data_IF_737424418634
#
_entry.id   IF_737424418634
#
_cell.length_a   1.000
_cell.length_b   1.000
_cell.length_c   1.000
_cell.angle_alpha   90.00
_cell.angle_beta   90.00
_cell.angle_gamma   90.00
#
_symmetry.space_group_name_H-M   'P 1'
#
loop_
_entity.id
_entity.type
_entity.pdbx_description
1 polymer ?
#
# COMPACT_ATOMS: atom_id res chain seq x y z
N UNK A 1 -0.95 64.66 -3.03
CA UNK A 1 -2.07 64.30 -4.66
C UNK A 1 -0.94 63.15 -4.95
N UNK A 2 -0.65 61.97 -4.79
CA UNK A 2 -0.14 61.14 -5.15
C UNK A 2 -1.90 60.04 -6.22
N UNK A 3 -1.25 59.39 -6.71
CA UNK A 3 -1.85 58.69 -7.77
C UNK A 3 -1.80 56.97 -7.14
N UNK A 4 -2.61 56.08 -6.48
CA UNK A 4 -2.64 54.88 -6.57
C UNK A 4 -2.62 54.20 -7.65
N UNK A 5 -1.76 53.66 -7.89
CA UNK A 5 -1.45 52.35 -9.01
C UNK A 5 -2.18 50.79 -8.61
N UNK A 6 -2.73 50.50 -8.27
CA UNK A 6 -3.98 48.69 -7.96
C UNK A 6 -3.34 48.52 -9.10
N UNK A 7 -2.17 47.66 -9.20
CA UNK A 7 -1.89 46.67 -9.50
C UNK A 7 -2.16 45.19 -9.25
N UNK A 8 -3.53 44.69 -9.79
CA UNK A 8 -4.58 43.53 -9.57
C UNK A 8 -3.71 42.68 -10.48
N UNK A 9 -2.38 42.02 -9.83
CA UNK A 9 -2.21 40.57 -10.65
C UNK A 9 -3.28 39.55 -10.69
N UNK A 10 -3.51 39.58 -11.81
CA UNK A 10 -4.43 38.92 -12.21
C UNK A 10 -3.12 37.24 -12.63
N UNK A 11 -3.66 36.34 -11.03
CA UNK A 11 -2.88 35.18 -11.46
C UNK A 11 -3.81 34.54 -12.25
N UNK A 12 -2.81 34.31 -13.53
CA UNK A 12 -3.21 33.61 -14.49
C UNK A 12 -3.06 32.37 -14.27
N UNK A 13 -3.68 31.26 -14.17
CA UNK A 13 -4.25 30.03 -14.36
C UNK A 13 -3.60 29.09 -15.13
N UNK A 14 -2.00 29.00 -15.15
CA UNK A 14 -1.70 28.26 -16.36
C UNK A 14 -2.45 26.95 -16.47
N UNK A 15 -3.05 26.81 -17.39
CA UNK A 15 -4.39 26.15 -17.97
C UNK A 15 -3.23 25.11 -18.48
N UNK A 16 -2.94 23.89 -17.76
CA UNK A 16 -2.24 22.73 -18.27
C UNK A 16 -2.78 22.39 -19.85
N UNK A 17 -1.78 21.98 -20.92
CA UNK A 17 -2.61 21.78 -22.11
C UNK A 17 -3.58 20.11 -21.64
N UNK A 18 -4.44 19.94 -22.38
CA UNK A 18 -5.20 18.96 -22.48
C UNK A 18 -4.53 17.61 -22.72
N UNK A 19 -3.60 17.34 -23.85
CA UNK A 19 -2.59 16.60 -23.03
C UNK A 19 -2.03 15.84 -22.75
N UNK A 20 -1.25 16.92 -22.04
CA UNK A 20 -0.98 16.41 -20.64
C UNK A 20 -1.86 16.34 -19.22
N UNK A 21 -3.26 16.58 -19.46
CA UNK A 21 -3.86 16.34 -18.68
C UNK A 21 -4.31 14.65 -19.05
N UNK A 22 -4.56 14.54 -20.21
CA UNK A 22 -4.85 13.08 -20.64
C UNK A 22 -4.11 12.29 -20.03
N UNK A 23 -2.12 12.26 -20.31
CA UNK A 23 -1.23 11.17 -19.91
C UNK A 23 -1.19 11.69 -18.44
N UNK A 24 -1.46 12.17 -17.82
CA UNK A 24 -1.37 12.15 -16.32
C UNK A 24 -2.49 11.41 -15.75
N UNK A 25 -3.85 11.78 -16.42
CA UNK A 25 -4.96 10.53 -16.14
C UNK A 25 -4.44 8.95 -16.18
N UNK A 26 -4.04 8.62 -17.57
CA UNK A 26 -3.49 7.53 -17.93
C UNK A 26 -2.65 7.04 -16.80
N UNK A 27 -1.74 7.89 -16.75
CA UNK A 27 -0.61 7.11 -15.47
C UNK A 27 -1.17 7.16 -14.17
N UNK A 28 -1.74 7.83 -13.63
CA UNK A 28 -2.68 8.09 -12.46
C UNK A 28 -3.85 6.45 -12.40
N UNK A 29 -4.20 6.36 -13.10
CA UNK A 29 -5.52 5.22 -13.89
C UNK A 29 -4.23 3.45 -13.94
N UNK A 30 -2.95 3.82 -14.35
CA UNK A 30 -1.80 2.55 -14.44
C UNK A 30 -1.48 2.36 -13.08
N UNK A 31 -1.02 3.38 -12.32
CA UNK A 31 -0.98 3.15 -10.64
C UNK A 31 -1.90 2.88 -9.67
N UNK A 32 -2.89 3.51 -10.35
CA UNK A 32 -3.81 2.93 -9.30
C UNK A 32 -4.25 1.30 -9.94
N UNK A 33 -4.38 0.93 -11.05
CA UNK A 33 -4.79 -0.33 -11.25
C UNK A 33 -3.56 -1.36 -10.65
N UNK A 34 -2.12 -0.93 -10.69
CA UNK A 34 -0.94 -1.70 -9.96
C UNK A 34 -1.63 -2.00 -8.36
N UNK A 35 -1.73 -1.01 -8.03
CA UNK A 35 -1.85 -0.74 -6.45
C UNK A 35 -3.61 -1.81 -6.32
N UNK A 36 -4.50 -1.55 -7.08
CA UNK A 36 -5.24 -1.94 -6.62
C UNK A 36 -5.23 -4.28 -6.89
N UNK A 37 -4.78 -4.41 -8.06
CA UNK A 37 -4.70 -5.66 -8.35
C UNK A 37 -3.36 -6.60 -7.54
N UNK A 38 -2.43 -5.91 -7.32
CA UNK A 38 -1.62 -6.56 -6.57
C UNK A 38 -1.97 -6.71 -5.30
N UNK A 39 -2.83 -5.77 -4.38
CA UNK A 39 -3.05 -6.15 -3.09
C UNK A 39 -4.49 -6.99 -3.18
N UNK A 40 -5.34 -6.77 -4.29
CA UNK A 40 -6.52 -7.35 -4.15
C UNK A 40 -7.33 -8.68 -3.53
N UNK A 41 -6.04 -10.14 -4.75
CA UNK A 41 -5.86 -11.34 -4.23
C UNK A 41 -5.64 -11.64 -2.69
N UNK A 42 -4.20 -10.49 -2.36
CA UNK A 42 -4.15 -11.32 -0.89
C UNK A 42 -5.58 -10.76 0.15
N UNK A 43 -6.76 -9.16 -0.20
CA UNK A 43 -7.46 -9.72 0.58
C UNK A 43 -8.68 -10.64 0.11
N UNK A 44 -8.96 -11.05 -0.98
CA UNK A 44 -9.67 -12.19 -1.19
C UNK A 44 -9.51 -13.27 -0.52
N UNK A 45 -7.80 -13.74 -0.64
CA UNK A 45 -7.68 -14.94 0.15
C UNK A 45 -7.34 -14.66 1.88
N UNK A 46 -8.03 -13.81 2.36
CA UNK A 46 -7.85 -13.06 3.91
C UNK A 46 -9.34 -13.02 4.14
N UNK A 47 -10.02 -12.87 2.97
CA UNK A 47 -11.92 -13.29 3.48
C UNK A 47 -12.50 -14.40 3.13
N UNK A 48 -11.50 -15.23 2.34
CA UNK A 48 -11.59 -16.88 2.55
C UNK A 48 -11.05 -17.60 3.43
N UNK A 49 -10.43 -17.03 4.00
CA UNK A 49 -9.36 -18.35 5.09
C UNK A 49 -10.63 -18.70 5.81
N UNK A 50 -11.95 -18.51 6.18
CA UNK A 50 -12.29 -19.40 7.02
C UNK A 50 -13.31 -20.43 6.44
N UNK A 51 -13.10 -20.33 4.96
CA UNK A 51 -13.70 -21.55 3.92
C UNK A 51 -12.30 -22.06 3.52
N UNK A 52 -11.30 -21.50 3.49
CA UNK A 52 -9.76 -22.34 3.16
C UNK A 52 -9.51 -23.57 4.06
N UNK A 53 -9.99 -23.31 5.24
CA UNK A 53 -8.69 -24.04 6.49
C UNK A 53 -10.25 -24.38 7.18
N UNK A 54 -9.76 -26.15 7.56
CA UNK A 54 -10.50 -27.02 8.85
C UNK A 54 -11.02 -25.93 9.62
N UNK A 55 -11.93 -25.70 10.82
CA UNK A 55 -12.51 -25.34 11.91
C UNK A 55 -11.65 -25.43 13.18
N UNK A 56 -10.77 -26.29 12.63
CA UNK A 56 -9.64 -26.53 14.26
C UNK A 56 -8.20 -25.77 13.59
N UNK A 57 -7.67 -25.36 12.67
CA UNK A 57 -6.85 -24.76 12.14
C UNK A 57 -6.77 -23.36 12.91
N UNK A 58 -5.99 -22.78 13.49
CA UNK A 58 -5.99 -21.71 13.42
C UNK A 58 -5.56 -21.00 12.71
N UNK A 59 -6.43 -19.44 12.58
CA UNK A 59 -6.09 -18.61 11.24
C UNK A 59 -5.37 -18.04 11.31
N UNK A 60 -4.33 -17.55 12.34
CA UNK A 60 -3.17 -16.68 12.33
C UNK A 60 -1.79 -17.88 11.20
N UNK A 61 -2.59 -19.00 11.27
CA UNK A 61 -1.13 -19.78 9.73
C UNK A 61 -1.72 -18.89 8.77
N UNK A 62 -2.97 -18.85 8.33
CA UNK A 62 -2.95 -18.49 6.95
C UNK A 62 -2.72 -16.79 7.00
N UNK A 63 -2.79 -16.21 7.74
CA UNK A 63 -2.43 -14.99 7.83
C UNK A 63 -1.05 -15.00 8.08
N UNK A 64 0.24 -15.70 8.52
CA UNK A 64 1.31 -15.99 8.61
C UNK A 64 2.19 -16.14 7.20
N UNK A 65 1.06 -17.02 6.68
CA UNK A 65 1.79 -17.65 5.33
C UNK A 65 0.97 -16.72 4.06
N UNK A 66 0.59 -15.60 4.43
CA UNK A 66 0.02 -14.29 3.93
C UNK A 66 1.15 -13.07 3.78
N UNK A 67 1.94 -13.70 4.65
CA UNK A 67 2.38 -12.16 5.55
C UNK A 67 4.07 -12.51 5.10
N UNK A 68 4.18 -13.69 5.66
CA UNK A 68 5.91 -13.58 5.65
C UNK A 68 6.54 -14.03 4.60
N UNK A 69 6.03 -14.32 3.24
CA UNK A 69 6.76 -14.36 2.09
C UNK A 69 6.75 -13.19 1.04
N UNK A 70 5.64 -12.46 1.45
CA UNK A 70 6.22 -10.79 1.07
C UNK A 70 6.65 -10.22 1.24
N UNK A 71 7.56 -10.34 2.97
CA UNK A 71 8.68 -9.89 4.00
C UNK A 71 10.00 -10.57 2.81
N UNK A 72 9.87 -11.75 2.71
CA UNK A 72 11.01 -12.50 2.08
C UNK A 72 11.40 -11.63 1.33
N UNK A 73 10.12 -11.43 0.44
CA UNK A 73 10.34 -10.68 -0.77
C UNK A 73 10.97 -9.03 -1.16
N UNK A 74 10.24 -8.53 0.26
CA UNK A 74 10.77 -7.11 0.15
C UNK A 74 12.29 -6.96 1.06
N UNK A 75 12.76 -7.91 1.42
CA UNK A 75 13.95 -7.42 2.26
C UNK A 75 15.32 -8.43 1.24
N UNK A 76 14.70 -9.93 0.52
CA UNK A 76 15.72 -10.13 -0.06
C UNK A 76 15.92 -9.46 -0.95
N UNK A 77 15.24 -9.01 -1.83
CA UNK A 77 14.93 -8.34 -3.07
C UNK A 77 16.56 -7.43 -3.31
N UNK A 78 15.73 -6.40 -2.55
CA UNK A 78 16.43 -5.48 -2.85
C UNK A 78 17.98 -5.36 -2.11
N UNK A 79 18.51 -6.34 -1.29
CA UNK A 79 19.99 -7.03 -0.99
C UNK A 79 20.44 -7.85 -1.63
N UNK A 80 19.43 -8.39 -2.82
CA UNK A 80 20.17 -9.96 -3.40
C UNK A 80 20.74 -9.51 -4.53
N UNK A 81 19.56 -8.67 -5.25
CA UNK A 81 19.34 -8.42 -6.63
C UNK A 81 20.58 -7.06 -6.60
N UNK A 82 21.79 -7.55 -7.67
CA UNK A 82 22.87 -6.52 -8.13
C UNK A 82 22.19 -5.98 -9.37
N UNK A 83 22.07 -4.43 -10.00
CA UNK A 83 22.28 -4.00 -11.14
C UNK A 83 20.86 -3.41 -11.39
N UNK A 84 20.72 -3.20 -13.22
CA UNK A 84 19.39 -2.71 -13.35
C UNK A 84 18.22 -3.27 -13.12
N UNK A 85 17.15 -3.01 -12.36
CA UNK A 85 15.83 -3.83 -12.45
C UNK A 85 15.24 -3.55 -13.96
N UNK A 86 14.84 -4.89 -14.46
CA UNK A 86 14.24 -5.66 -15.05
C UNK A 86 13.19 -5.56 -14.96
N UNK A 87 12.00 -4.46 -15.27
CA UNK A 87 10.57 -4.42 -15.25
C UNK A 87 9.59 -5.93 -15.82
N UNK A 88 9.81 -5.48 -16.49
CA UNK A 88 8.94 -6.22 -17.65
C UNK A 88 9.19 -8.02 -16.99
N UNK A 89 10.32 -8.21 -16.89
CA UNK A 89 10.52 -10.11 -16.14
C UNK A 89 10.03 -10.06 -14.96
N UNK A 90 9.79 -8.75 -14.01
CA UNK A 90 9.54 -9.09 -12.41
C UNK A 90 7.79 -8.74 -12.98
N UNK A 91 6.80 -8.18 -13.43
CA UNK A 91 5.98 -7.99 -13.99
C UNK A 91 4.87 -9.14 -14.47
N UNK A 92 6.00 -9.60 -15.44
CA UNK A 92 5.53 -11.28 -15.64
C UNK A 92 5.66 -12.98 -14.43
N UNK A 93 6.90 -12.45 -13.93
CA UNK A 93 7.24 -13.16 -12.78
C UNK A 93 6.05 -13.06 -12.12
N UNK A 94 5.43 -11.99 -11.51
CA UNK A 94 4.62 -11.72 -10.08
C UNK A 94 3.32 -11.97 -11.31
N UNK A 95 3.04 -11.73 -12.43
CA UNK A 95 1.64 -12.41 -13.10
C UNK A 95 1.55 -14.10 -12.97
N UNK A 96 1.99 -14.95 -12.87
CA UNK A 96 2.71 -16.08 -13.24
C UNK A 96 2.72 -16.09 -11.90
N UNK A 97 3.52 -16.26 -11.08
CA UNK A 97 3.46 -16.61 -9.55
C UNK A 97 2.07 -16.33 -8.79
N UNK A 98 1.50 -15.16 -9.17
CA UNK A 98 0.13 -14.88 -8.30
C UNK A 98 -0.85 -15.67 -9.21
N UNK A 99 -1.02 -16.08 -10.29
CA UNK A 99 -2.12 -16.32 -11.25
C UNK A 99 -1.42 -18.60 -10.38
N UNK A 100 -0.34 -18.99 -10.51
CA UNK A 100 -0.54 -20.14 -9.99
C UNK A 100 -0.90 -20.56 -8.54
N UNK A 101 -0.16 -19.14 -7.77
CA UNK A 101 -0.64 -19.45 -6.49
C UNK A 101 -1.86 -19.87 -6.22
N UNK A 102 -3.16 -19.00 -6.86
CA UNK A 102 -4.51 -18.92 -6.83
C UNK A 102 -4.88 -20.16 -7.23
N UNK A 103 -4.32 -20.53 -8.53
CA UNK A 103 -4.91 -22.18 -9.11
C UNK A 103 -4.58 -22.83 -7.79
N UNK A 104 -3.36 -23.03 -7.64
CA UNK A 104 -2.84 -23.94 -6.55
C UNK A 104 -4.03 -24.22 -5.21
N UNK A 105 -4.52 -22.88 -4.94
CA UNK A 105 -5.23 -22.77 -3.62
C UNK A 105 -6.71 -23.02 -4.08
N UNK A 106 -6.88 -22.91 -5.70
CA UNK A 106 -8.92 -23.70 -5.76
C UNK A 106 -8.27 -24.72 -6.10
N UNK A 107 -7.45 -25.47 -6.71
CA UNK A 107 -7.61 -26.88 -7.25
C UNK A 107 -7.41 -28.17 -6.15
N UNK A 108 -6.08 -27.52 -5.16
CA UNK A 108 -6.10 -28.27 -4.17
C UNK A 108 -6.93 -28.32 -2.84
N UNK A 109 -7.19 -29.75 -2.19
CA UNK A 109 -8.07 -29.81 -0.96
C UNK A 109 -7.02 -29.46 0.32
N UNK A 110 -6.10 -29.77 -0.01
CA UNK A 110 -5.24 -30.27 1.30
C UNK A 110 -4.36 -28.90 1.85
N UNK A 111 -4.59 -28.36 3.08
CA UNK A 111 -4.47 -27.27 3.93
C UNK A 111 -2.91 -26.96 3.54
N UNK A 112 -1.25 -28.31 3.34
CA UNK A 112 -0.49 -27.81 2.61
C UNK A 112 -0.44 -27.12 1.57
N UNK A 113 -0.91 -27.79 0.41
CA UNK A 113 -1.01 -27.51 -1.29
C UNK A 113 -1.66 -25.77 -0.87
N UNK A 114 -2.70 -25.66 -0.31
CA UNK A 114 -3.29 -24.51 0.21
C UNK A 114 -2.29 -23.21 0.36
N UNK A 115 -1.62 -23.74 2.10
CA UNK A 115 -0.57 -22.69 2.53
C UNK A 115 0.48 -22.77 1.58
N UNK A 116 0.96 -23.53 0.66
CA UNK A 116 2.01 -23.11 -0.36
C UNK A 116 1.56 -22.27 -1.12
N UNK A 117 0.05 -22.77 -1.51
CA UNK A 117 -0.22 -21.56 -3.05
C UNK A 117 -0.90 -19.91 -2.39
N UNK A 118 -1.23 -19.67 -0.91
CA UNK A 118 -0.80 -18.48 -0.52
C UNK A 118 0.41 -17.76 -0.20
N UNK A 119 1.11 -18.83 0.25
CA UNK A 119 2.69 -18.32 0.04
C UNK A 119 3.15 -17.96 -1.11
N UNK A 120 2.75 -18.48 -2.37
CA UNK A 120 2.96 -18.02 -3.94
C UNK A 120 2.69 -16.41 -4.15
N UNK A 121 1.08 -16.45 -4.22
CA UNK A 121 0.41 -15.33 -4.11
C UNK A 121 1.06 -14.29 -3.24
N UNK A 122 1.85 -14.42 -2.02
CA UNK A 122 1.90 -13.45 -0.85
C UNK A 122 3.60 -13.12 -1.51
N UNK A 123 3.97 -13.80 -2.03
CA UNK A 123 6.02 -13.57 -2.67
C UNK A 123 5.65 -12.65 -4.00
N UNK A 124 4.88 -13.13 -4.37
CA UNK A 124 4.31 -12.07 -6.01
C UNK A 124 3.75 -10.52 -5.32
N UNK A 125 3.03 -10.72 -4.34
CA UNK A 125 2.14 -9.25 -3.95
C UNK A 125 3.57 -8.24 -3.78
N UNK A 126 4.38 -9.22 -2.44
CA UNK A 126 5.81 -8.32 -1.99
C UNK A 126 6.29 -8.19 -3.22
N UNK A 127 6.86 -8.40 -4.18
CA UNK A 127 7.86 -8.54 -5.10
C UNK A 127 7.30 -7.41 -5.82
N UNK A 128 5.58 -7.75 -6.20
CA UNK A 128 5.12 -6.57 -7.10
C UNK A 128 5.23 -5.50 -6.68
N UNK A 129 4.50 -5.13 -5.60
CA UNK A 129 4.11 -3.60 -4.81
C UNK A 129 5.62 -2.86 -4.37
N UNK A 130 7.21 -3.47 -4.49
CA UNK A 130 8.24 -3.23 -4.71
C UNK A 130 8.55 -2.78 -5.84
N UNK A 131 8.26 -3.22 -6.87
CA UNK A 131 8.56 -3.37 -8.39
C UNK A 131 7.45 -1.99 -8.75
N UNK A 132 6.66 -1.70 -8.50
CA UNK A 132 5.49 -0.50 -8.82
C UNK A 132 6.14 0.41 -8.12
N UNK A 133 6.53 0.44 -6.61
CA UNK A 133 7.26 1.74 -5.93
C UNK A 133 8.49 2.24 -6.76
N UNK A 134 9.34 1.21 -7.09
CA UNK A 134 10.38 1.69 -7.77
C UNK A 134 9.99 1.58 -9.30
N UNK A 135 9.36 1.52 -9.71
CA UNK A 135 8.94 2.23 -10.80
C UNK A 135 8.23 3.33 -11.33
N UNK A 136 7.50 3.62 -9.83
CA UNK A 136 6.83 5.31 -9.80
C UNK A 136 8.50 6.10 -9.79
N UNK A 137 9.96 5.90 -9.52
CA UNK A 137 10.56 6.84 -8.89
C UNK A 137 11.34 6.71 -10.91
N UNK A 138 11.17 6.30 -11.92
CA UNK A 138 11.29 6.39 -13.17
C UNK A 138 10.75 7.51 -13.80
N UNK A 139 9.47 8.07 -13.19
CA UNK A 139 9.20 9.17 -13.94
C UNK A 139 9.83 10.40 -12.96
N UNK A 140 10.03 11.76 -14.20
CA UNK A 140 10.37 13.02 -13.89
C UNK A 140 8.90 13.64 -14.09
N UNK A 141 9.45 15.27 -14.02
CA UNK A 141 9.36 15.81 -12.61
C UNK A 141 9.10 14.79 -11.30
N UNK A 142 9.75 14.80 -10.15
CA UNK A 142 9.30 14.40 -8.91
C UNK A 142 7.49 15.00 -8.36
N UNK A 143 7.31 15.41 -9.35
CA UNK A 143 5.70 15.62 -9.15
C UNK A 143 4.59 14.56 -9.92
N UNK A 144 5.39 13.93 -10.97
CA UNK A 144 5.10 12.97 -11.81
C UNK A 144 5.12 11.73 -10.93
N UNK A 145 6.41 11.64 -10.53
CA UNK A 145 6.61 10.55 -9.82
C UNK A 145 5.29 10.12 -8.43
N UNK A 146 5.84 11.67 -7.82
CA UNK A 146 4.26 11.54 -6.62
C UNK A 146 3.30 11.56 -7.07
N UNK A 147 2.90 11.74 -8.27
CA UNK A 147 0.95 11.96 -8.63
C UNK A 147 0.66 9.94 -8.94
N UNK A 148 1.82 9.42 -9.55
CA UNK A 148 1.69 8.08 -9.76
C UNK A 148 1.83 7.01 -8.50
N UNK A 149 2.80 7.68 -7.31
CA UNK A 149 2.57 7.41 -6.08
C UNK A 149 1.39 7.09 -5.54
N UNK A 150 0.91 8.52 -5.85
CA UNK A 150 -0.18 8.89 -4.82
C UNK A 150 -1.42 7.99 -5.23
N UNK A 151 -1.60 7.57 -6.78
CA UNK A 151 -2.86 6.95 -7.51
C UNK A 151 -2.60 5.07 -6.77
N UNK A 152 -1.14 4.56 -6.69
CA UNK A 152 -0.27 3.41 -6.13
C UNK A 152 -1.73 3.42 -5.37
N UNK A 153 -0.74 4.35 -3.89
CA UNK A 153 -1.39 3.80 -2.77
C UNK A 153 -2.99 4.10 -2.57
N UNK A 154 -4.03 5.15 -3.23
CA UNK A 154 -5.32 5.00 -3.59
C UNK A 154 -5.63 3.60 -4.40
N UNK A 155 -4.96 2.99 -4.93
CA UNK A 155 -5.15 1.77 -5.86
C UNK A 155 -4.69 0.41 -4.56
N UNK A 156 -4.05 0.58 -3.62
CA UNK A 156 -3.89 -0.58 -2.29
C UNK A 156 -4.77 0.15 -1.80
N UNK A 157 -5.51 0.83 -1.46
CA UNK A 157 -6.58 1.71 -0.36
C UNK A 157 -7.80 0.63 -0.90
N UNK A 158 -8.23 0.78 -2.22
CA UNK A 158 -9.59 0.20 -3.33
C UNK A 158 -9.43 -1.23 -2.90
N UNK A 159 -8.29 -2.02 -3.04
CA UNK A 159 -7.85 -3.41 -2.57
C UNK A 159 -8.88 -4.12 -1.66
N UNK A 160 -8.68 -3.07 -0.69
CA UNK A 160 -9.90 -3.77 0.78
C UNK A 160 -10.83 -3.89 0.49
N UNK A 161 -11.65 -2.90 -0.44
CA UNK A 161 -13.06 -3.12 -0.59
C UNK A 161 -13.44 -3.89 -1.75
N UNK A 162 -12.59 -3.60 -2.98
CA UNK A 162 -12.73 -4.51 -3.94
C UNK A 162 -12.59 -6.15 -3.90
N UNK A 163 -11.36 -6.66 -2.49
CA UNK A 163 -11.30 -8.00 -2.71
C UNK A 163 -12.27 -8.37 -1.89
N UNK A 164 -12.83 -7.45 -0.46
CA UNK A 164 -13.79 -8.17 -0.05
C UNK A 164 -15.59 -8.32 -0.56
N UNK A 165 -15.89 -7.30 -1.36
CA UNK A 165 -16.93 -7.32 -2.32
C UNK A 165 -16.51 -8.69 -3.06
N UNK A 166 -15.66 -8.60 -4.11
CA UNK A 166 -15.39 -9.77 -4.90
C UNK A 166 -15.60 -11.17 -4.30
N UNK A 167 -14.84 -11.14 -3.19
CA UNK A 167 -15.06 -12.44 -2.70
C UNK A 167 -16.48 -12.60 -2.04
N UNK A 168 -17.45 -11.90 -1.47
CA UNK A 168 -18.77 -12.01 -1.65
C UNK A 168 -19.31 -12.46 -2.31
N UNK A 169 -19.82 -11.73 -3.53
CA UNK A 169 -20.28 -12.28 -4.80
C UNK A 169 -19.64 -13.46 -5.52
N UNK A 170 -18.45 -14.24 -5.01
CA UNK A 170 -18.12 -15.05 -5.78
C UNK A 170 -18.11 -16.19 -4.83
N UNK A 171 -18.02 -16.00 -3.30
CA UNK A 171 -17.94 -16.81 -2.25
C UNK A 171 -19.38 -18.32 -2.26
N UNK A 172 -20.40 -17.55 -2.89
CA UNK A 172 -21.62 -18.58 -3.19
C UNK A 172 -21.28 -19.86 -4.39
N UNK A 173 -20.43 -19.69 -5.03
CA UNK A 173 -19.84 -20.66 -5.84
C UNK A 173 -18.79 -21.22 -5.57
N UNK A 174 -18.63 -21.71 -4.23
CA UNK A 174 -17.70 -22.40 -3.45
C UNK A 174 -16.33 -22.06 -3.73
N UNK A 175 -15.12 -22.54 -3.07
CA UNK A 175 -14.14 -21.99 -2.52
C UNK A 175 -12.93 -22.48 -4.43
N UNK A 176 -13.18 -22.97 -4.62
CA UNK A 176 -12.77 -24.11 -5.94
C UNK A 176 -12.81 -22.85 -7.54
N UNK A 177 -14.21 -22.36 -7.53
CA UNK A 177 -14.63 -21.29 -8.59
C UNK A 177 -14.77 -20.38 -7.85
N UNK A 178 -14.60 -19.34 -6.98
CA UNK A 178 -14.36 -18.69 -6.51
C UNK A 178 -12.86 -17.80 -6.58
N UNK A 179 -12.15 -18.62 -5.73
CA UNK A 179 -10.51 -18.64 -6.28
C UNK A 179 -10.48 -18.18 -7.45
N UNK A 180 -10.74 -19.76 -8.16
CA UNK A 180 -9.90 -20.13 -9.58
C UNK A 180 -10.49 -18.87 -10.39
N UNK A 181 -11.75 -17.98 -10.32
CA UNK A 181 -12.19 -17.04 -11.31
C UNK A 181 -11.21 -16.14 -10.73
N UNK A 182 -10.40 -15.76 -9.64
CA UNK A 182 -10.00 -14.89 -9.17
C UNK A 182 -8.09 -14.86 -10.01
N UNK A 183 -8.08 -16.19 -10.06
CA UNK A 183 -6.33 -16.45 -10.73
C UNK A 183 -6.33 -15.76 -11.89
N UNK A 184 -7.45 -15.15 -12.83
CA UNK A 184 -7.22 -14.33 -14.09
C UNK A 184 -7.27 -12.65 -13.58
N UNK A 185 -7.17 -12.36 -12.33
CA UNK A 185 -7.14 -11.30 -11.79
C UNK A 185 -5.59 -10.70 -12.45
N UNK A 186 -4.64 -11.20 -12.05
CA UNK A 186 -3.14 -11.19 -12.26
C UNK A 186 -2.77 -10.41 -13.66
N UNK A 187 -3.42 -11.01 -14.68
CA UNK A 187 -3.34 -10.69 -16.12
C UNK A 187 -3.81 -9.15 -16.06
N UNK A 188 -4.47 -8.28 -15.61
CA UNK A 188 -4.92 -7.00 -16.09
C UNK A 188 -3.21 -6.33 -15.52
N UNK A 189 -2.21 -6.71 -14.69
CA UNK A 189 -1.44 -6.11 -14.41
C UNK A 189 -0.05 -5.79 -16.01
N UNK A 190 0.10 -6.99 -16.12
CA UNK A 190 0.84 -6.63 -17.60
C UNK A 190 -0.10 -6.13 -18.64
N UNK A 191 -1.18 -6.41 -18.92
CA UNK A 191 -1.88 -5.70 -19.86
C UNK A 191 -2.03 -3.95 -19.76
N UNK A 192 -2.39 -3.69 -18.68
CA UNK A 192 -1.97 -2.43 -17.58
C UNK A 192 -0.41 -1.93 -18.01
N UNK A 193 0.27 -2.58 -18.22
CA UNK A 193 1.64 -1.79 -18.22
C UNK A 193 1.89 -1.51 -19.84
N UNK A 194 1.42 -2.24 -21.15
CA UNK A 194 1.81 -2.48 -21.86
C UNK A 194 0.95 -1.13 -22.64
N UNK A 195 -0.51 -1.51 -22.57
CA UNK A 195 -1.39 -0.98 -23.12
C UNK A 195 -1.65 0.80 -22.78
N UNK A 196 -1.72 0.66 -21.60
CA UNK A 196 -2.39 2.11 -20.85
C UNK A 196 -1.16 2.95 -19.89
N UNK A 197 -0.29 2.00 -19.71
CA UNK A 197 1.24 2.56 -18.72
C UNK A 197 2.03 3.41 -19.84
N UNK A 198 1.73 5.17 -19.65
CA UNK A 198 2.87 5.86 -20.82
C UNK A 198 4.16 6.12 -20.32
N UNK A 199 5.28 6.06 -21.29
CA UNK A 199 6.29 6.03 -21.11
C UNK A 199 6.66 6.97 -20.81
N UNK A 200 8.09 6.91 -19.55
CA UNK A 200 8.41 7.74 -18.95
C UNK A 200 9.12 9.21 -19.88
N UNK A 201 9.65 9.04 -20.74
CA UNK A 201 9.94 9.17 -21.80
C UNK A 201 9.43 10.73 -22.56
N UNK A 202 7.83 10.27 -22.71
CA UNK A 202 6.97 11.32 -22.86
C UNK A 202 6.92 12.62 -21.75
N UNK A 203 6.90 12.31 -20.89
CA UNK A 203 7.30 13.28 -19.46
C UNK A 203 8.55 14.22 -19.83
N UNK A 204 9.41 13.76 -20.18
CA UNK A 204 10.67 14.68 -20.12
C UNK A 204 10.75 15.55 -21.53
N UNK A 205 9.73 15.27 -22.71
CA UNK A 205 9.27 16.02 -23.93
C UNK A 205 8.54 17.39 -23.51
N UNK A 206 7.94 17.23 -22.62
CA UNK A 206 7.08 18.09 -21.76
C UNK A 206 7.34 19.24 -21.09
N UNK A 207 8.82 18.81 -20.54
CA UNK A 207 9.00 19.89 -19.92
C UNK A 207 10.30 20.89 -20.39
N UNK A 208 10.81 21.00 -21.46
CA UNK A 208 11.18 21.58 -21.93
C UNK A 208 10.57 22.52 -22.75
N UNK A 209 10.58 23.91 -22.50
CA UNK A 209 10.19 25.15 -22.93
C UNK A 209 10.22 24.89 -24.41
N UNK A 210 9.36 25.35 -25.12
CA UNK A 210 10.65 25.55 -26.57
C UNK A 210 11.06 26.66 -26.68
N UNK A 211 12.34 26.22 -27.88
CA UNK A 211 13.64 26.92 -27.57
C UNK A 211 13.27 28.32 -28.87
N UNK A 212 12.34 29.47 -27.91
CA UNK A 212 12.14 30.25 -28.96
C UNK A 212 12.46 31.89 -28.27
N UNK A 213 13.42 32.00 -27.35
CA UNK A 213 13.71 33.26 -27.00
C UNK A 213 15.33 33.03 -26.58
N UNK A 214 16.15 33.60 -27.54
CA UNK A 214 17.67 33.96 -27.53
C UNK A 214 17.25 35.28 -26.07
N UNK A 215 17.69 34.55 -25.12
CA UNK A 215 18.37 36.15 -23.91
C UNK A 215 19.90 36.15 -23.97
N UNK A 216 20.66 36.92 -24.09
CA UNK A 216 21.59 37.24 -24.00
C UNK A 216 22.28 37.34 -22.91
N UNK A 217 23.52 36.21 -22.76
CA UNK A 217 24.37 36.44 -21.44
C UNK A 217 23.99 36.73 -20.07
N UNK A 218 24.18 35.05 -19.19
CA UNK A 218 24.90 35.26 -18.04
C UNK A 218 25.48 34.17 -17.96
N UNK A 219 26.62 34.09 -17.72
CA UNK A 219 27.84 33.23 -17.80
C UNK A 219 27.10 32.78 -16.09
N UNK A 220 27.39 31.62 -15.78
CA UNK A 220 26.93 30.93 -14.64
C UNK A 220 26.43 29.56 -15.09
N UNK A 221 27.64 28.88 -14.90
CA UNK A 221 27.35 27.05 -15.14
C UNK A 221 26.14 26.64 -14.32
N UNK A 222 25.11 26.25 -14.68
CA UNK A 222 24.08 25.49 -14.59
C UNK A 222 23.74 24.71 -15.63
N UNK A 223 25.09 23.49 -15.77
CA UNK A 223 24.51 22.31 -16.25
C UNK A 223 23.00 21.37 -16.61
N UNK A 224 22.36 22.03 -17.99
CA UNK A 224 20.87 21.55 -17.79
C UNK A 224 21.35 19.81 -17.49
N UNK A 225 19.63 19.36 -16.50
CA UNK A 225 19.31 18.20 -16.08
C UNK A 225 18.87 17.21 -17.82
N UNK A 226 19.89 16.74 -17.87
CA UNK A 226 19.47 16.18 -19.27
C UNK A 226 18.98 14.26 -18.63
N UNK A 227 17.26 13.57 -18.43
CA UNK A 227 17.21 12.79 -18.11
C UNK A 227 17.20 11.09 -18.71
N UNK A 228 18.48 10.48 -18.68
CA UNK A 228 18.47 9.24 -19.71
C UNK A 228 17.11 8.78 -19.76
N UNK A 229 16.69 9.18 -20.80
CA UNK A 229 15.64 8.66 -21.62
C UNK A 229 16.00 6.80 -21.44
N UNK A 230 14.71 6.57 -20.81
CA UNK A 230 14.84 4.62 -20.96
C UNK A 230 14.99 4.24 -23.01
N UNK A 231 15.95 3.94 -23.43
CA UNK A 231 16.14 3.64 -24.49
C UNK A 231 15.46 2.10 -25.07
N UNK A 232 14.35 2.38 -25.85
CA UNK A 232 14.11 1.47 -26.32
C UNK A 232 14.20 -0.05 -27.05
N UNK A 233 15.55 0.04 -26.32
CA UNK A 233 17.04 -1.19 -26.95
C UNK A 233 16.22 -2.78 -26.45
N UNK A 234 15.22 -2.85 -25.66
CA UNK A 234 14.60 -4.24 -25.16
C UNK A 234 14.03 -5.42 -26.26
N UNK A 235 13.98 -4.97 -27.61
CA UNK A 235 13.26 -5.36 -28.50
C UNK A 235 14.45 -5.89 -29.68
N UNK A 236 15.65 -5.99 -29.59
CA UNK A 236 16.59 -6.08 -30.79
C UNK A 236 17.88 -6.36 -30.18
N UNK A 237 18.46 -7.95 -29.42
CA UNK A 237 19.39 -8.57 -29.58
C UNK A 237 19.74 -9.26 -30.39
N UNK A 238 20.21 -8.49 -31.86
CA UNK A 238 21.51 -8.92 -33.03
C UNK A 238 21.95 -8.07 -33.36
N UNK A 239 23.39 -7.98 -33.35
CA UNK A 239 23.99 -7.44 -34.16
C UNK A 239 24.16 -5.51 -34.57
N UNK A 240 25.61 -5.62 -33.89
CA UNK A 240 26.10 -3.77 -34.10
C UNK A 240 27.33 -3.30 -32.93
N UNK A 241 28.33 -3.87 -33.27
CA UNK A 241 29.65 -3.84 -32.01
C UNK A 241 29.78 -2.19 -32.47
N UNK A 242 29.47 -1.41 -31.46
CA UNK A 242 30.15 -0.14 -31.53
C UNK A 242 30.35 -0.03 -29.90
N UNK A 243 31.96 0.21 -29.93
CA UNK A 243 33.18 0.44 -28.49
C UNK A 243 32.31 1.57 -27.77
N UNK A 244 31.16 1.02 -27.06
CA UNK A 244 31.34 1.74 -25.92
C UNK A 244 32.24 1.36 -24.73
N UNK A 245 33.24 2.07 -24.46
CA UNK A 245 34.17 1.72 -23.38
C UNK A 245 33.36 1.58 -21.74
N UNK A 246 33.54 0.20 -20.94
CA UNK A 246 33.33 -0.67 -19.81
C UNK A 246 32.53 0.30 -18.73
N UNK A 247 31.37 0.51 -18.77
CA UNK A 247 30.31 1.46 -18.21
C UNK A 247 30.16 0.14 -17.14
N UNK A 248 31.43 1.16 -15.80
CA UNK A 248 31.21 0.23 -14.66
C UNK A 248 30.21 0.32 -13.58
N UNK A 249 30.00 -0.89 -13.82
CA UNK A 249 28.36 -1.37 -13.38
C UNK A 249 28.60 -0.88 -11.68
N UNK A 250 28.57 0.51 -11.27
CA UNK A 250 27.73 0.80 -10.19
C UNK A 250 26.70 -0.25 -9.04
N UNK A 251 26.96 -0.52 -8.57
CA UNK A 251 26.75 -1.11 -7.11
C UNK A 251 26.44 -0.67 -5.74
N UNK A 252 26.02 -0.74 -4.89
CA UNK A 252 25.81 -0.15 -4.05
C UNK A 252 26.48 -1.20 -3.29
N UNK A 253 27.43 -1.01 -2.26
CA UNK A 253 28.03 -2.16 -1.16
C UNK A 253 27.33 -2.15 -0.02
N UNK A 254 27.27 -3.22 0.34
CA UNK A 254 26.39 -3.58 1.91
C UNK A 254 26.64 -2.23 2.68
N UNK A 255 27.48 -1.46 3.46
CA UNK A 255 28.17 -0.25 3.88
C UNK A 255 26.89 0.82 3.40
N UNK A 256 27.39 0.67 2.11
CA UNK A 256 26.16 2.30 1.78
C UNK A 256 25.05 2.05 2.07
N UNK A 257 24.11 0.82 1.96
CA UNK A 257 22.75 0.46 2.00
C UNK A 257 22.49 0.88 3.47
N UNK A 258 23.77 0.54 4.64
CA UNK A 258 23.64 0.35 6.20
C UNK A 258 23.27 1.88 6.09
N UNK A 259 24.23 2.65 5.41
CA UNK A 259 24.33 4.07 5.44
C UNK A 259 22.89 4.75 4.85
N UNK A 260 22.71 4.64 3.71
CA UNK A 260 21.49 4.97 3.41
C UNK A 260 20.30 4.92 4.46
N UNK A 261 20.20 3.58 5.30
CA UNK A 261 18.79 3.23 5.77
C UNK A 261 19.01 3.99 6.80
N UNK A 262 19.98 4.23 7.61
CA UNK A 262 20.60 4.51 9.15
C UNK A 262 19.19 6.00 9.06
N UNK A 263 19.25 7.01 8.50
CA UNK A 263 18.33 8.37 8.62
C UNK A 263 16.95 7.83 8.39
N UNK A 264 16.73 6.76 7.68
CA UNK A 264 15.28 6.11 7.41
C UNK A 264 14.62 5.89 8.43
N UNK A 265 15.50 4.74 9.18
CA UNK A 265 15.09 3.95 10.33
C UNK A 265 14.12 4.95 11.40
N UNK A 266 14.17 5.78 11.72
CA UNK A 266 13.73 6.91 12.75
C UNK A 266 12.69 8.09 12.04
N UNK A 267 12.89 8.25 11.49
CA UNK A 267 11.80 9.18 10.54
C UNK A 267 10.76 8.87 9.61
N UNK A 268 11.05 7.40 8.79
CA UNK A 268 9.88 7.01 7.88
C UNK A 268 9.70 5.25 8.33
N UNK A 269 10.70 4.43 8.90
CA UNK A 269 10.60 3.22 8.55
C UNK A 269 9.59 2.69 10.64
N UNK A 270 10.32 3.24 11.92
CA UNK A 270 9.76 2.97 12.66
C UNK A 270 8.54 3.40 13.40
N UNK A 271 8.33 5.22 12.89
CA UNK A 271 6.83 5.67 12.73
C UNK A 271 5.53 4.24 11.79
N UNK A 272 6.07 4.06 10.76
CA UNK A 272 5.26 3.26 9.94
C UNK A 272 5.34 1.29 10.72
N UNK A 273 6.16 0.81 10.95
CA UNK A 273 6.01 -0.40 11.78
C UNK A 273 5.20 -0.21 12.90
N UNK A 274 5.42 0.86 13.51
CA UNK A 274 4.14 1.03 15.06
C UNK A 274 3.21 1.54 14.26
N UNK A 275 2.91 1.95 13.30
CA UNK A 275 1.30 2.09 12.67
C UNK A 275 0.95 0.70 12.60
N UNK A 276 1.64 -0.15 11.53
CA UNK A 276 1.13 -1.68 11.22
C UNK A 276 1.05 -2.56 12.21
N UNK A 277 2.27 -2.44 12.58
CA UNK A 277 2.08 -2.85 14.09
C UNK A 277 0.24 -3.50 15.14
N UNK A 278 -0.27 -1.78 15.51
CA UNK A 278 -0.95 -1.13 16.13
C UNK A 278 -1.93 -1.51 15.53
N UNK A 279 -2.32 -1.19 14.17
CA UNK A 279 -3.46 -1.36 13.54
C UNK A 279 -3.42 -2.50 12.99
N UNK A 280 -3.13 -3.94 13.14
CA UNK A 280 -3.10 -5.48 12.53
C UNK A 280 -3.34 -5.79 13.79
N UNK A 281 -2.68 -5.21 14.83
CA UNK A 281 -3.29 -6.33 16.44
C UNK A 281 -4.62 -5.73 16.62
N UNK A 282 -5.00 -4.42 16.25
CA UNK A 282 -6.50 -4.41 16.22
C UNK A 282 -7.37 -5.20 15.54
N UNK A 283 -7.60 -4.64 14.51
CA UNK A 283 -8.26 -5.30 13.35
C UNK A 283 -7.50 -7.04 13.84
N UNK A 284 -6.95 -7.77 13.78
CA UNK A 284 -6.88 -9.03 14.29
C UNK A 284 -7.12 -9.47 15.61
N UNK A 285 -6.67 -8.89 16.91
CA UNK A 285 -6.69 -9.60 17.82
C UNK A 285 -7.66 -8.60 18.44
N UNK A 286 -8.40 -7.28 18.57
CA UNK A 286 -9.15 -6.66 18.88
C UNK A 286 -10.39 -6.67 18.62
N UNK A 287 -10.42 -6.55 17.02
CA UNK A 287 -11.94 -6.41 16.57
C UNK A 287 -12.54 -7.17 16.83
N UNK A 288 -12.50 -8.79 16.27
CA UNK A 288 -13.28 -9.66 16.75
C UNK A 288 -13.77 -10.05 18.20
N UNK A 289 -12.98 -9.24 19.15
CA UNK A 289 -13.63 -9.25 20.62
C UNK A 289 -14.57 -8.00 21.27
N UNK A 290 -14.70 -7.48 20.04
CA UNK A 290 -15.90 -6.11 20.01
C UNK A 290 -17.27 -6.26 19.65
N UNK A 291 -18.09 -6.80 19.95
CA UNK A 291 -19.10 -7.49 20.23
C UNK A 291 -19.90 -7.55 21.24
N UNK A 292 -21.08 -6.73 20.61
CA UNK A 292 -22.69 -6.42 20.97
C UNK A 292 -23.73 -7.12 20.68
N UNK A 293 -25.22 -7.04 21.73
CA UNK A 293 -26.33 -7.97 20.90
C UNK A 293 -26.32 -7.44 20.31
N UNK A 294 -27.53 -8.28 19.42
CA UNK A 294 -28.06 -7.86 18.36
C UNK A 294 -29.10 -7.24 17.97
N UNK A 295 -28.86 -5.67 17.37
CA UNK A 295 -29.83 -4.66 17.68
C UNK A 295 -31.28 -4.82 17.16
N UNK A 296 -32.29 -4.36 18.34
CA UNK A 296 -33.77 -4.68 18.05
C UNK A 296 -34.23 -3.53 16.98
N UNK A 297 -34.94 -4.18 16.09
CA UNK A 297 -35.36 -2.94 15.09
C UNK A 297 -36.10 -1.87 15.45
N UNK A 298 -36.59 -1.88 16.66
CA UNK A 298 -37.15 -0.55 17.06
C UNK A 298 -36.62 0.30 18.01
N UNK A 299 -35.39 -0.11 18.12
CA UNK A 299 -34.65 0.88 18.53
C UNK A 299 -33.32 1.34 17.97
N UNK A 300 -33.22 0.34 16.72
CA UNK A 300 -31.95 0.63 16.31
C UNK A 300 -32.11 0.36 14.26
N UNK A 301 -33.07 1.36 14.10
CA UNK A 301 -33.60 0.70 12.75
C UNK A 301 -32.46 0.55 11.36
N UNK A 302 -31.79 1.33 11.53
CA UNK A 302 -30.98 1.37 10.67
C UNK A 302 -29.35 -0.02 10.87
N UNK A 303 -29.19 -0.10 12.07
CA UNK A 303 -28.26 -1.07 12.64
C UNK A 303 -29.38 -2.90 12.45
N UNK A 304 -30.31 -2.83 12.91
CA UNK A 304 -30.62 -3.95 12.66
C UNK A 304 -30.85 -4.65 10.91
N UNK A 305 -30.90 -3.50 10.13
CA UNK A 305 -30.77 -4.01 9.29
C UNK A 305 -29.55 -4.47 7.94
N UNK A 306 -28.50 -3.92 9.29
CA UNK A 306 -27.05 -4.46 8.85
C UNK A 306 -26.67 -5.59 9.66
N UNK A 307 -26.62 -5.63 10.53
CA UNK A 307 -26.77 -6.71 11.72
C UNK A 307 -27.50 -7.69 12.41
N UNK A 308 -27.40 -8.80 11.88
CA UNK A 308 -28.71 -10.02 11.85
C UNK A 308 -28.60 -10.63 13.00
N UNK A 309 -26.51 -10.85 13.25
CA UNK A 309 -26.36 -12.07 14.04
C UNK A 309 -24.69 -11.27 14.58
N UNK A 310 -24.31 -11.79 15.93
CA UNK A 310 -23.30 -10.81 16.57
C UNK A 310 -22.10 -11.02 15.77
N UNK A 311 -22.12 -12.54 14.52
CA UNK A 311 -20.92 -12.84 13.88
C UNK A 311 -20.64 -11.07 12.63
N UNK A 312 -21.74 -10.37 12.49
CA UNK A 312 -21.81 -9.51 11.45
C UNK A 312 -20.85 -8.40 12.10
N UNK A 313 -20.69 -8.27 13.21
CA UNK A 313 -19.58 -7.62 13.64
C UNK A 313 -18.58 -6.95 13.25
N UNK A 314 -17.87 -8.09 13.31
CA UNK A 314 -16.42 -8.34 12.51
C UNK A 314 -16.43 -7.51 11.05
N UNK A 315 -16.93 -8.63 10.04
CA UNK A 315 -17.30 -7.61 8.96
C UNK A 315 -17.05 -6.25 8.64
N UNK A 316 -18.39 -5.42 9.66
CA UNK A 316 -18.89 -4.04 9.91
C UNK A 316 -17.88 -3.48 10.29
N UNK A 317 -16.84 -3.72 11.07
CA UNK A 317 -15.57 -3.25 11.70
C UNK A 317 -14.75 -3.11 10.46
N UNK A 318 -14.29 -4.26 9.69
CA UNK A 318 -13.79 -4.51 8.30
C UNK A 318 -14.20 -3.52 7.50
N UNK A 319 -15.20 -3.36 7.31
CA UNK A 319 -15.65 -2.37 6.18
C UNK A 319 -15.31 -0.72 6.05
N UNK A 320 -15.67 -0.53 8.02
CA UNK A 320 -15.42 0.74 7.86
C UNK A 320 -13.56 1.21 8.06
N UNK A 321 -13.38 0.19 8.40
CA UNK A 321 -11.43 0.96 8.58
C UNK A 321 -11.07 0.52 7.22
N UNK A 322 -11.22 -0.41 6.27
CA UNK A 322 -11.04 -0.28 4.83
C UNK A 322 -11.39 1.02 4.25
N UNK A 323 -12.54 1.36 4.12
CA UNK A 323 -13.17 2.36 3.72
C UNK A 323 -12.71 3.89 4.28
N UNK A 324 -12.19 3.99 5.11
CA UNK A 324 -11.22 5.06 5.79
C UNK A 324 -9.86 4.87 5.44
N UNK A 325 -9.17 3.52 5.36
CA UNK A 325 -7.94 3.32 4.67
C UNK A 325 -8.28 4.12 3.17
N UNK A 326 -9.05 3.50 2.13
CA UNK A 326 -8.85 3.89 0.90
C UNK A 326 -9.22 5.21 0.59
N UNK A 327 -10.23 5.92 2.04
CA UNK A 327 -10.13 7.85 2.22
C UNK A 327 -8.48 7.88 2.03
N UNK A 328 -8.06 7.79 3.32
CA UNK A 328 -7.01 8.18 3.39
C UNK A 328 -5.56 8.19 2.71
N UNK A 329 -5.79 6.95 2.06
CA UNK A 329 -4.43 6.73 0.69
C UNK A 329 -5.12 7.54 -0.47
N UNK A 330 -6.05 7.98 -0.34
CA UNK A 330 -6.95 8.65 -1.45
C UNK A 330 -6.43 10.19 -1.10
N UNK A 331 -6.06 10.30 -0.36
CA UNK A 331 -5.49 12.03 0.26
C UNK A 331 -4.61 12.78 -0.73
N UNK A 332 -3.73 12.27 -1.06
CA UNK A 332 -2.63 12.78 -1.88
C UNK A 332 -3.14 12.94 -3.56
N UNK A 333 -4.25 11.59 -3.95
CA UNK A 333 -4.55 11.78 -5.19
C UNK A 333 -5.72 12.62 -5.72
N UNK A 334 -6.01 13.71 -4.51
CA UNK A 334 -7.51 14.14 -4.79
C UNK A 334 -7.30 15.49 -4.28
N UNK A 335 -5.87 15.62 -4.08
CA UNK A 335 -4.88 17.12 -3.49
C UNK A 335 -4.49 17.44 -2.40
N UNK A 336 -5.15 16.31 -2.02
CA UNK A 336 -4.52 17.08 -0.35
C UNK A 336 -3.29 17.22 0.40
N UNK A 337 -3.20 18.35 0.75
CA UNK A 337 -1.50 18.33 0.96
C UNK A 337 -0.92 17.01 1.78
N UNK A 338 0.63 16.76 1.55
CA UNK A 338 0.82 15.70 2.40
C UNK A 338 1.06 16.36 3.57
N UNK A 339 1.53 15.42 4.88
CA UNK A 339 1.48 15.97 6.12
C UNK A 339 2.73 16.29 6.16
N UNK A 340 3.14 17.76 7.07
CA UNK A 340 4.64 17.91 7.39
C UNK A 340 5.55 16.88 8.08
N UNK A 341 7.38 16.71 8.14
CA UNK A 341 7.95 16.14 8.52
C UNK A 341 7.90 15.80 9.83
N UNK A 342 7.57 16.84 10.72
CA UNK A 342 7.65 16.82 12.16
C UNK A 342 6.17 16.02 12.71
N UNK A 343 5.18 15.42 11.64
CA UNK A 343 3.65 15.08 11.74
C UNK A 343 4.11 13.47 11.78
N UNK A 344 4.99 12.98 10.74
CA UNK A 344 5.01 11.96 10.31
C UNK A 344 4.58 11.09 11.57
N UNK A 345 5.34 11.17 12.60
CA UNK A 345 4.84 10.32 13.77
C UNK A 345 3.59 9.87 14.05
N UNK A 346 2.92 11.45 14.12
CA UNK A 346 1.76 11.78 14.83
C UNK A 346 0.79 10.45 14.21
N UNK A 347 0.66 9.68 13.44
CA UNK A 347 -0.28 8.55 12.94
C UNK A 347 -0.27 7.06 13.87
N UNK A 348 1.26 7.31 13.99
CA UNK A 348 2.05 6.32 15.27
C UNK A 348 1.02 6.15 16.65
N UNK A 349 1.78 7.46 17.06
CA UNK A 349 1.17 7.42 18.21
C UNK A 349 -0.44 7.76 18.15
N UNK A 350 -0.84 7.90 17.94
CA UNK A 350 -2.46 7.95 17.65
C UNK A 350 -3.12 6.61 17.41
N UNK A 351 -2.26 5.68 16.79
CA UNK A 351 -2.81 4.46 16.43
C UNK A 351 -2.70 3.52 18.27
N UNK A 352 -1.14 3.62 18.75
CA UNK A 352 -1.02 3.30 19.91
C UNK A 352 -2.23 3.64 21.04
N UNK A 353 -3.05 4.92 20.99
CA UNK A 353 -4.30 5.75 21.76
C UNK A 353 -5.29 4.85 21.24
N UNK A 354 -4.99 4.24 19.99
CA UNK A 354 -7.02 4.02 19.31
C UNK A 354 -6.67 2.45 19.85
N UNK A 355 -5.40 1.47 19.95
CA UNK A 355 -5.62 0.20 20.64
C UNK A 355 -6.03 -0.03 21.58
N UNK A 356 -5.24 1.01 22.63
CA UNK A 356 -5.69 1.14 23.91
C UNK A 356 -6.62 1.45 24.51
N UNK A 357 -7.62 1.87 24.07
CA UNK A 357 -8.82 2.82 23.83
C UNK A 357 -10.03 1.32 23.21
N UNK A 358 -9.59 0.83 22.37
CA UNK A 358 -10.42 -0.51 21.68
C UNK A 358 -10.32 -1.74 22.45
N UNK A 359 -8.92 -1.85 23.03
CA UNK A 359 -8.86 -2.98 24.13
C UNK A 359 -9.57 -2.55 24.99
N UNK A 360 -9.25 -1.49 26.15
CA UNK A 360 -10.31 -0.78 27.01
C UNK A 360 -11.72 -1.36 26.76
N UNK A 361 -12.33 -0.64 25.79
CA UNK A 361 -13.78 -0.84 25.32
C UNK A 361 -14.15 -2.47 25.50
N UNK A 362 -13.22 -3.33 24.80
CA UNK A 362 -13.33 -4.64 24.93
C UNK A 362 -13.64 -5.37 25.92
N UNK A 363 -12.84 -4.64 26.92
CA UNK A 363 -12.00 -5.36 28.25
C UNK A 363 -13.12 -4.91 29.11
N UNK A 364 -13.72 -3.78 29.13
CA UNK A 364 -14.48 -2.89 30.71
C UNK A 364 -15.33 -2.47 29.99
N UNK A 365 -15.59 -1.97 28.48
CA UNK A 365 -16.49 -1.09 28.67
C UNK A 365 -16.43 0.48 29.08
N UNK A 366 -16.62 1.55 27.67
CA UNK A 366 -16.81 2.56 28.10
C UNK A 366 -18.11 2.72 28.97
N UNK A 367 -18.72 2.69 28.70
CA UNK A 367 -20.52 2.74 29.07
C UNK A 367 -21.13 1.97 29.74
N UNK A 368 -22.07 1.82 30.15
CA UNK A 368 -23.25 1.00 31.16
C UNK A 368 -23.86 -0.09 30.11
N UNK A 369 -23.73 -1.11 30.47
CA UNK A 369 -24.57 -2.37 29.52
C UNK A 369 -25.64 -1.60 28.87
N UNK A 370 -26.58 -0.90 29.07
CA UNK A 370 -27.74 -0.29 28.30
C UNK A 370 -28.28 0.46 27.10
N UNK A 371 -25.82 1.33 27.11
CA UNK A 371 -26.06 2.46 26.46
C UNK A 371 -25.03 1.62 24.96
N UNK A 372 -25.76 0.46 24.63
CA UNK A 372 -24.98 -0.24 23.83
C UNK A 372 -24.55 0.52 22.27
N UNK A 373 -25.93 1.84 22.09
CA UNK A 373 -25.28 2.05 20.86
C UNK A 373 -24.48 3.36 20.55
N UNK A 374 -24.16 3.67 22.48
CA UNK A 374 -23.45 4.41 22.36
C UNK A 374 -21.71 4.25 22.09
N UNK A 375 -21.43 2.91 22.99
CA UNK A 375 -20.50 1.77 22.51
C UNK A 375 -19.96 1.80 20.79
N UNK A 376 -20.94 1.67 20.64
CA UNK A 376 -20.82 0.96 18.70
C UNK A 376 -20.55 2.29 18.26
N UNK A 377 -21.60 3.63 18.17
CA UNK A 377 -21.05 4.59 17.93
C UNK A 377 -19.19 5.56 18.10
N UNK A 378 -18.73 5.00 19.81
CA UNK A 378 -17.65 5.29 20.00
C UNK A 378 -16.59 4.16 18.90
N UNK A 379 -17.11 3.24 18.80
CA UNK A 379 -15.83 1.88 18.19
C UNK A 379 -15.94 2.22 16.98
N UNK A 380 -16.84 2.61 15.71
CA UNK A 380 -17.28 3.07 14.87
C UNK A 380 -16.17 4.35 14.81
N UNK A 381 -16.41 5.98 15.03
CA UNK A 381 -15.49 6.40 15.18
C UNK A 381 -13.99 6.19 15.68
N UNK A 382 -13.41 5.18 16.39
CA UNK A 382 -12.35 4.98 16.61
C UNK A 382 -11.50 4.27 15.46
N UNK A 383 -12.67 2.95 14.93
CA UNK A 383 -12.12 2.15 14.09
C UNK A 383 -11.88 2.70 12.43
N UNK A 384 -12.74 3.98 12.43
CA UNK A 384 -12.72 5.02 11.23
C UNK A 384 -11.65 5.98 11.77
N UNK A 385 -11.27 6.36 12.42
CA UNK A 385 -9.59 6.93 13.04
C UNK A 385 -8.50 5.97 12.75
N UNK A 386 -9.00 4.77 13.37
CA UNK A 386 -7.64 3.70 13.23
C UNK A 386 -7.29 4.02 10.76
N UNK A 387 -7.97 3.81 10.78
CA UNK A 387 -7.58 3.24 9.27
C UNK A 387 -7.35 4.84 8.90
N UNK A 388 -7.76 6.27 8.90
CA UNK A 388 -7.01 7.49 8.48
C UNK A 388 -5.84 7.06 9.05
N UNK A 389 -5.49 7.26 10.17
CA UNK A 389 -4.04 7.06 10.65
C UNK A 389 -3.24 6.20 9.72
N UNK A 390 -3.45 4.47 9.85
CA UNK A 390 -2.77 3.99 8.87
C UNK A 390 -2.69 4.41 7.15
N UNK A 391 -3.73 4.52 6.37
CA UNK A 391 -3.34 5.18 5.31
C UNK A 391 -2.71 6.59 5.17
N UNK A 392 -2.76 6.97 6.00
CA UNK A 392 -1.73 8.60 5.93
C UNK A 392 -0.69 8.48 6.59
N UNK A 393 0.24 7.63 7.22
CA UNK A 393 1.35 7.16 7.69
C UNK A 393 1.74 6.36 6.45
N UNK A 394 1.28 5.87 5.53
CA UNK A 394 0.94 4.94 4.41
C UNK A 394 1.93 5.99 3.21
N UNK A 395 0.85 6.45 3.23
CA UNK A 395 0.86 7.57 1.75
C UNK A 395 2.08 8.25 1.76
N UNK A 396 1.98 9.49 3.09
CA UNK A 396 2.56 10.36 3.61
C UNK A 396 4.18 9.62 3.51
N UNK A 397 4.59 8.60 3.92
CA UNK A 397 5.64 8.34 4.48
C UNK A 397 6.37 7.82 2.77
N UNK A 398 5.90 7.32 1.80
CA UNK A 398 5.98 7.20 0.54
C UNK A 398 6.10 8.31 -0.38
N UNK A 399 5.48 9.10 -0.08
CA UNK A 399 5.50 10.33 -0.81
C UNK A 399 6.32 11.19 -0.76
N UNK A 400 6.90 11.32 0.30
CA UNK A 400 7.75 12.50 1.16
C UNK A 400 9.31 12.09 0.21
N UNK A 401 9.46 10.13 0.92
CA UNK A 401 10.76 9.64 0.40
C UNK A 401 11.22 9.99 -1.46
N UNK A 402 9.85 10.02 -2.17
CA UNK A 402 10.16 10.41 -3.21
C UNK A 402 10.27 11.13 -3.49
N UNK A 403 10.10 12.59 -2.94
CA UNK A 403 10.53 13.82 -3.17
C UNK A 403 11.74 13.94 -2.36
N UNK A 404 12.71 13.65 -1.59
CA UNK A 404 13.68 13.47 -0.89
C UNK A 404 15.02 13.68 -2.32
N UNK A 405 15.42 14.68 -2.05
CA UNK A 405 17.19 15.27 -3.08
C UNK A 405 17.84 13.85 -3.36
N UNK A 406 18.53 13.72 -4.42
CA UNK A 406 19.79 12.52 -4.06
C UNK A 406 20.84 13.33 -3.37
N UNK A 407 21.25 12.28 -2.47
CA UNK A 407 22.64 12.49 -1.61
C UNK A 407 23.63 13.14 -2.59
N UNK A 408 23.92 14.58 -2.07
CA UNK A 408 25.43 15.34 -2.72
C UNK A 408 26.43 14.41 -3.18
N UNK A 409 27.05 13.13 -2.85
CA UNK A 409 28.00 12.68 -3.20
C UNK A 409 27.51 11.64 -4.34
N UNK A 410 26.37 11.29 -4.33
CA UNK A 410 25.70 10.96 -5.62
C UNK A 410 24.84 11.53 -6.55
N UNK A 411 25.22 13.12 -6.81
CA UNK A 411 24.50 14.55 -7.53
C UNK A 411 25.11 14.11 -8.99
N UNK A 412 26.84 13.56 -8.75
CA UNK A 412 27.68 13.74 -10.27
C UNK A 412 27.37 12.15 -10.52
N UNK A 413 26.62 11.42 -10.22
CA UNK A 413 26.75 9.81 -10.74
C UNK A 413 24.68 9.29 -10.79
N UNK A 414 24.19 9.89 -12.02
CA UNK A 414 22.60 9.19 -11.63
C UNK A 414 22.35 8.04 -11.83
N UNK A 415 22.96 7.02 -12.57
CA UNK A 415 22.45 5.62 -11.93
C UNK A 415 22.67 5.17 -10.57
N UNK A 416 24.14 6.09 -9.79
CA UNK A 416 24.05 5.78 -8.64
C UNK A 416 22.67 5.97 -7.85
N UNK A 417 22.34 7.79 -7.52
CA UNK A 417 21.74 8.13 -7.32
C UNK A 417 20.02 7.53 -7.67
N UNK A 418 19.80 7.06 -8.42
CA UNK A 418 18.80 5.93 -9.16
C UNK A 418 18.53 4.97 -8.39
N UNK A 419 19.70 4.05 -7.93
CA UNK A 419 19.84 3.03 -7.04
C UNK A 419 19.61 3.62 -5.49
N UNK A 420 20.38 4.15 -5.21
CA UNK A 420 19.97 4.79 -3.98
C UNK A 420 18.22 4.72 -3.78
N UNK A 421 18.07 5.70 -4.57
CA UNK A 421 16.40 6.17 -4.22
C UNK A 421 16.02 4.87 -4.50
N UNK A 422 15.96 4.02 -5.07
CA UNK A 422 14.94 3.05 -5.30
C UNK A 422 14.92 1.66 -4.31
N UNK A 423 16.30 1.57 -3.73
CA UNK A 423 17.09 0.77 -2.06
C UNK A 423 16.23 1.55 -0.91
N UNK A 424 16.44 3.03 -0.77
CA UNK A 424 15.23 3.64 -0.05
C UNK A 424 13.72 3.65 -0.25
N UNK A 425 13.37 3.47 -0.91
CA UNK A 425 11.81 3.45 -1.23
C UNK A 425 11.86 1.72 -0.56
N UNK A 426 12.29 0.90 -1.09
CA UNK A 426 12.21 -1.12 -0.68
C UNK A 426 12.40 -0.88 0.81
N UNK A 427 13.65 -0.04 1.18
CA UNK A 427 13.47 -0.33 3.17
C UNK A 427 12.81 -0.15 3.41
N UNK A 428 11.72 1.24 3.08
CA UNK A 428 10.73 1.63 4.31
C UNK A 428 9.51 0.46 3.49
N UNK A 429 9.55 -0.40 2.45
CA UNK A 429 8.50 -1.49 2.45
C UNK A 429 8.67 -2.72 3.42
N UNK A 430 10.34 -2.91 3.98
CA UNK A 430 10.26 -3.61 4.88
C UNK A 430 9.84 -3.28 6.59
N UNK A 431 9.44 -1.98 6.87
CA UNK A 431 8.72 -2.18 7.94
C UNK A 431 7.39 -1.97 8.10
N UNK A 432 6.79 -1.91 7.36
CA UNK A 432 5.36 -2.20 7.20
C UNK A 432 4.91 -3.09 7.14
N UNK A 433 5.62 -4.45 6.66
CA UNK A 433 5.46 -5.99 6.44
C UNK A 433 6.03 -6.36 7.88
N UNK A 434 6.98 -5.86 8.73
CA UNK A 434 8.19 -6.41 9.78
C UNK A 434 6.68 -5.81 10.85
N UNK A 435 5.95 -4.69 11.17
CA UNK A 435 4.82 -4.43 11.59
C UNK A 435 4.01 -5.39 11.28
N UNK A 436 3.04 -5.75 10.23
CA UNK A 436 1.97 -6.63 10.00
C UNK A 436 2.23 -8.04 10.84
N UNK A 437 4.20 -8.70 10.45
CA UNK A 437 4.37 -9.78 11.17
C UNK A 437 3.89 -9.68 12.33
N UNK A 438 5.14 -8.78 12.97
CA UNK A 438 4.56 -8.99 14.69
C UNK A 438 3.48 -8.64 15.02
N UNK A 439 2.62 -7.82 14.47
CA UNK A 439 0.93 -7.75 14.86
C UNK A 439 0.24 -9.07 14.53
N UNK A 440 0.43 -10.18 13.88
CA UNK A 440 -0.13 -11.61 13.47
C UNK A 440 0.42 -12.24 14.86
N UNK A 441 1.20 -11.74 15.38
CA UNK A 441 2.12 -12.69 16.22
C UNK A 441 1.42 -12.30 17.83
N UNK A 442 1.27 -11.07 17.77
CA UNK A 442 0.37 -10.53 19.36
C UNK A 442 -1.14 -10.43 19.06
N UNK A 443 -2.01 -10.94 18.26
CA UNK A 443 -3.04 -10.88 18.02
C UNK A 443 -3.62 -11.91 18.41
N UNK A 444 -3.09 -13.40 18.42
CA UNK A 444 -4.08 -14.44 18.85
C UNK A 444 -4.02 -14.15 20.80
N UNK A 445 -3.00 -13.93 21.20
CA UNK A 445 -2.80 -13.48 22.77
C UNK A 445 -3.42 -12.68 23.37
N UNK A 446 -3.35 -11.46 22.04
CA UNK A 446 -4.25 -10.22 22.55
C UNK A 446 -6.06 -10.57 22.72
N UNK A 447 -6.59 -11.31 21.50
CA UNK A 447 -7.93 -11.88 21.31
C UNK A 447 -8.36 -12.45 22.52
N UNK A 448 -7.42 -13.68 23.12
CA UNK A 448 -7.37 -14.63 24.00
C UNK A 448 -7.86 -14.05 25.18
N UNK A 449 -7.09 -13.11 25.74
CA UNK A 449 -6.65 -12.00 26.97
C UNK A 449 -8.34 -11.24 27.11
N UNK A 450 -8.48 -11.12 25.82
CA UNK A 450 -9.69 -10.08 26.07
C UNK A 450 -11.05 -10.79 25.99
N UNK A 451 -11.09 -11.79 25.23
CA UNK A 451 -12.27 -12.89 25.59
C UNK A 451 -12.43 -13.17 26.82
N UNK A 452 -11.16 -13.94 27.50
CA UNK A 452 -11.13 -14.03 28.86
C UNK A 452 -11.72 -12.97 29.98
N UNK A 453 -11.39 -12.04 29.68
CA UNK A 453 -11.51 -10.71 29.99
C UNK A 453 -13.30 -10.32 30.09
N UNK A 454 -13.37 -10.43 29.26
CA UNK A 454 -15.14 -9.87 29.12
C UNK A 454 -15.86 -11.54 29.59
N UNK A 455 -15.53 -12.87 29.47
CA UNK A 455 -15.66 -14.02 30.53
C UNK A 455 -16.11 -13.92 31.78
N UNK A 456 -14.83 -13.09 32.14
CA UNK A 456 -15.09 -12.84 33.85
C UNK A 456 -15.99 -11.80 34.32
N UNK A 457 -16.28 -11.14 33.68
CA UNK A 457 -17.25 -10.19 33.74
C UNK A 457 -18.74 -10.44 33.12
N UNK A 458 -19.09 -11.51 32.93
CA UNK A 458 -20.13 -12.15 32.42
C UNK A 458 -20.92 -12.17 30.97
N UNK A 459 -19.57 -11.87 30.41
CA UNK A 459 -20.03 -11.18 28.90
C UNK A 459 -19.31 -12.32 28.20
N UNK A 460 -20.78 -13.42 27.26
CA UNK A 460 -20.10 -14.72 27.43
C UNK A 460 -19.53 -14.28 25.41
N UNK A 461 -20.78 -13.23 24.88
CA UNK A 461 -20.73 -13.26 23.26
C UNK A 461 -19.65 -13.80 22.49
N UNK A 462 -17.97 -13.95 23.11
CA UNK A 462 -17.07 -14.07 22.58
C UNK A 462 -16.73 -15.68 22.32
N UNK A 463 -17.28 -16.12 23.51
CA UNK A 463 -17.53 -17.80 23.02
C UNK A 463 -18.40 -18.27 22.60
N UNK A 464 -19.62 -17.19 21.55
CA UNK A 464 -20.81 -18.19 20.80
C UNK A 464 -19.92 -17.46 19.32
N UNK A 465 -19.01 -17.58 19.23
CA UNK A 465 -18.47 -17.25 17.88
C UNK A 465 -17.37 -18.38 17.53
#
# INVERSE_FOLDING_TARGET
MLPATSNLESTELFEIPEDDRKLMRKLGASFFLFGLINNVLYVIILSAALDLVPSSTPKGIIAFCNIAPALVAKVGWPYVLKGRIRYVKRIFGCCILSSLGMLVVALFDSLFARLIGIGLASFSSGLGELTFLQLSTTYAPPSVAGHGLGYFASGTGAAGLAGAFLWWEVRGLGVRVGVGLSSVLPFIIPATYFFLLPSSSTFLYTSIPPSGYESPNVQGSTLPYTPLAATEEELGEEEGSFRAGPRKNVSLTFNDKVRLVRPLLTRYMLPLFFVYLFEYTINQGVAPTLLYPVPSPDRYWLLSKIIHTIRDYYPLWQLIYQTTVFLSRSSISIGIPPLPPNLLPLPSVLQGFILLLLAFESSIGFYADDAEGLSIITVFALISLEGICGGLAYVNAFYRINQEHPDPSSAHNMERAKQEKEFKIGSIGFADSSGILFASLLAVPTELALCKAQTRRGKMLCKEL
#
